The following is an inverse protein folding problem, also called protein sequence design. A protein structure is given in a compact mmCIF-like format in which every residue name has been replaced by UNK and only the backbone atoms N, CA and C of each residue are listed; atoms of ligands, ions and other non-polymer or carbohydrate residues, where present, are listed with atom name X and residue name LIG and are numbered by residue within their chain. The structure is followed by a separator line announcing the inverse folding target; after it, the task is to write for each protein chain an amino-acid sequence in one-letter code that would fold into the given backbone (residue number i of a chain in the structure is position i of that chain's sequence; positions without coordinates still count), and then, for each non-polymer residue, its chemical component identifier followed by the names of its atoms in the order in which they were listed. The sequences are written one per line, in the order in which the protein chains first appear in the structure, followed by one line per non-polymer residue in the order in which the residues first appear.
data_IF_635220931889
#
_entry.id   IF_635220931889
#
_cell.length_a   1.000
_cell.length_b   1.000
_cell.length_c   1.000
_cell.angle_alpha   90.00
_cell.angle_beta   90.00
_cell.angle_gamma   90.00
#
_symmetry.space_group_name_H-M   'P 1'
#
loop_
_entity.id
_entity.type
_entity.pdbx_description
1 polymer ?
#
# COMPACT_ATOMS: atom_id res chain seq x y z
N UNK A 1 50.40 -2.79 -8.45
CA UNK A 1 48.94 -3.76 -8.15
C UNK A 1 49.36 -3.18 -6.73
N UNK A 2 47.56 -2.42 -6.43
CA UNK A 2 47.47 -2.40 -4.99
C UNK A 2 47.55 -3.63 -4.17
N UNK A 3 48.32 -3.80 -2.67
CA UNK A 3 48.25 -4.80 -2.41
C UNK A 3 46.99 -4.81 -1.55
N UNK A 4 46.14 -5.89 -1.53
CA UNK A 4 44.89 -6.21 -0.99
C UNK A 4 45.07 -6.50 0.47
N UNK A 5 44.70 -6.08 1.31
CA UNK A 5 44.43 -6.02 2.97
C UNK A 5 44.26 -7.28 3.47
N UNK A 6 44.70 -7.89 4.48
CA UNK A 6 43.84 -9.58 4.61
C UNK A 6 42.59 -9.24 4.78
N UNK A 7 41.91 -8.25 5.50
CA UNK A 7 40.35 -7.77 5.51
C UNK A 7 39.56 -7.86 3.94
N UNK A 8 40.22 -7.27 2.90
CA UNK A 8 39.57 -7.26 1.69
C UNK A 8 39.73 -8.80 1.27
N UNK A 9 40.82 -9.31 1.04
CA UNK A 9 40.78 -11.02 0.69
C UNK A 9 39.60 -11.75 1.36
N UNK A 10 39.36 -11.42 2.63
CA UNK A 10 38.24 -12.26 3.45
C UNK A 10 36.78 -11.90 2.87
N UNK A 11 37.14 -10.53 2.38
CA UNK A 11 35.54 -9.80 2.22
C UNK A 11 35.58 -10.84 0.44
N UNK A 12 36.43 -10.72 -0.51
CA UNK A 12 35.87 -10.89 -1.37
C UNK A 12 35.99 -12.71 -1.72
N UNK A 13 36.09 -13.36 -0.74
CA UNK A 13 36.15 -14.79 -0.68
C UNK A 13 34.75 -15.18 -0.24
N UNK A 14 34.49 -14.48 0.05
CA UNK A 14 32.56 -14.64 0.76
C UNK A 14 31.94 -13.86 -0.09
N UNK A 15 31.64 -12.91 -1.00
CA UNK A 15 31.24 -12.26 -1.57
C UNK A 15 31.05 -12.48 -2.79
N UNK A 16 32.18 -12.53 -3.65
CA UNK A 16 33.10 -13.37 -4.62
C UNK A 16 33.10 -14.21 -5.09
N UNK A 17 34.05 -15.29 -4.13
CA UNK A 17 34.17 -16.86 -3.93
C UNK A 17 32.71 -17.38 -3.57
N UNK A 18 31.64 -17.16 -2.62
CA UNK A 18 30.83 -17.57 -2.37
C UNK A 18 29.95 -17.78 -3.95
N UNK A 19 29.81 -17.39 -4.53
CA UNK A 19 28.50 -16.86 -5.79
C UNK A 19 29.52 -17.37 -7.35
N UNK A 20 31.01 -17.55 -7.07
CA UNK A 20 31.08 -18.22 -8.13
C UNK A 20 31.00 -19.43 -8.81
N UNK A 21 31.15 -19.62 -9.98
CA UNK A 21 30.58 -21.45 -10.29
C UNK A 21 31.67 -22.08 -9.95
N UNK A 22 33.01 -21.32 -10.24
CA UNK A 22 34.14 -22.73 -10.31
C UNK A 22 34.08 -23.10 -8.60
N UNK A 23 33.74 -22.21 -7.45
CA UNK A 23 33.53 -22.81 -5.93
C UNK A 23 32.76 -23.66 -5.91
N UNK A 24 33.01 -25.09 -4.82
CA UNK A 24 32.28 -26.22 -4.22
C UNK A 24 32.00 -25.14 -2.73
N UNK A 25 31.24 -24.33 -2.64
CA UNK A 25 30.64 -23.59 -1.89
C UNK A 25 30.17 -24.36 -0.61
N UNK A 26 30.55 -24.24 0.44
CA UNK A 26 29.22 -25.10 1.67
C UNK A 26 29.75 -26.90 1.82
N UNK A 27 30.39 -27.52 0.77
CA UNK A 27 30.49 -28.64 1.24
C UNK A 27 31.68 -29.17 1.43
N UNK A 28 32.83 -28.31 0.51
CA UNK A 28 34.08 -28.56 0.66
C UNK A 28 34.84 -27.03 0.07
N UNK A 29 35.14 -26.41 0.70
CA UNK A 29 35.58 -24.63 0.69
C UNK A 29 36.87 -25.09 -0.46
N UNK A 30 36.92 -25.19 -1.66
CA UNK A 30 37.90 -25.50 -2.76
C UNK A 30 37.47 -24.71 -3.70
N UNK A 31 38.46 -23.57 -4.53
CA UNK A 31 38.10 -23.64 -5.84
C UNK A 31 38.72 -24.10 -6.88
N UNK A 32 38.04 -24.60 -7.69
CA UNK A 32 38.19 -25.47 -8.72
C UNK A 32 39.03 -24.70 -9.50
N UNK A 33 39.11 -23.09 -9.72
CA UNK A 33 39.91 -22.51 -10.78
C UNK A 33 41.85 -22.41 -10.44
N UNK A 34 41.91 -22.05 -9.04
CA UNK A 34 43.11 -22.23 -8.32
C UNK A 34 43.76 -24.00 -7.72
N UNK A 35 42.66 -25.05 -7.82
CA UNK A 35 42.96 -26.34 -7.16
C UNK A 35 43.12 -25.81 -5.82
N UNK A 36 43.17 -24.98 -4.88
CA UNK A 36 43.63 -24.54 -3.71
C UNK A 36 42.37 -24.36 -2.71
N UNK A 37 42.31 -24.90 -1.15
CA UNK A 37 41.28 -24.07 -0.33
C UNK A 37 41.11 -22.54 -0.42
N UNK A 38 39.72 -22.16 -0.53
CA UNK A 38 39.63 -20.96 -0.49
C UNK A 38 40.22 -20.24 0.54
N UNK A 39 40.51 -20.63 1.53
CA UNK A 39 41.13 -19.63 2.61
C UNK A 39 43.08 -19.70 2.15
N UNK A 40 42.70 -20.54 1.29
CA UNK A 40 44.88 -20.39 0.85
C UNK A 40 44.56 -19.31 -0.38
N UNK A 41 43.98 -18.84 -1.08
CA UNK A 41 43.64 -18.01 -2.11
C UNK A 41 43.85 -16.98 -1.53
N UNK A 42 45.13 -16.15 -2.34
CA UNK A 42 45.86 -14.97 -1.73
C UNK A 42 45.25 -13.79 -2.82
N UNK A 43 44.88 -14.27 -4.31
CA UNK A 43 44.91 -13.64 -5.47
C UNK A 43 43.69 -14.58 -6.29
N UNK A 44 43.03 -13.59 -7.47
CA UNK A 44 41.46 -14.15 -7.85
C UNK A 44 41.35 -13.31 -8.87
N UNK A 45 41.70 -13.49 -10.42
CA UNK A 45 41.22 -12.41 -11.06
C UNK A 45 39.81 -11.92 -11.47
N UNK A 46 38.86 -12.82 -10.48
CA UNK A 46 37.74 -12.10 -10.50
C UNK A 46 37.41 -11.56 -9.87
N UNK A 47 37.77 -11.41 -8.67
CA UNK A 47 37.90 -10.01 -7.89
C UNK A 47 38.93 -8.79 -8.09
N UNK A 48 39.78 -9.06 -9.30
CA UNK A 48 40.11 -7.53 -10.09
C UNK A 48 38.70 -7.07 -10.68
N UNK A 49 38.25 -8.15 -11.08
CA UNK A 49 36.96 -7.35 -11.84
C UNK A 49 35.83 -6.87 -10.91
N UNK A 50 35.87 -7.46 -10.13
CA UNK A 50 34.78 -6.80 -8.71
C UNK A 50 35.68 -5.67 -8.29
N UNK A 51 37.08 -5.04 -8.65
CA UNK A 51 37.44 -3.74 -8.39
C UNK A 51 37.75 -2.81 -8.91
N UNK A 52 37.37 -3.62 -10.53
CA UNK A 52 37.68 -2.19 -11.43
C UNK A 52 36.17 -1.89 -11.71
N UNK A 53 34.90 -2.47 -11.34
CA UNK A 53 33.65 -1.71 -11.58
C UNK A 53 33.66 -1.10 -10.02
N UNK A 54 33.00 0.70 -10.35
CA UNK A 54 33.44 1.48 -9.63
C UNK A 54 32.30 0.73 -8.87
N UNK A 55 32.97 0.75 -7.26
CA UNK A 55 31.71 0.98 -6.06
C UNK A 55 30.74 1.91 -6.12
N UNK A 56 29.95 2.31 -6.70
CA UNK A 56 28.64 3.00 -6.84
C UNK A 56 27.88 2.21 -5.90
N UNK A 57 27.46 2.47 -4.68
CA UNK A 57 26.19 2.12 -3.86
C UNK A 57 25.43 3.05 -4.28
N UNK A 58 25.16 3.05 -5.43
CA UNK A 58 23.88 4.19 -6.02
C UNK A 58 23.18 3.59 -6.90
N UNK A 59 23.68 2.40 -7.49
CA UNK A 59 23.79 1.51 -8.27
C UNK A 59 22.54 0.19 -8.42
N UNK A 60 22.15 -0.13 -7.22
CA UNK A 60 21.49 -1.31 -7.30
C UNK A 60 20.26 -1.26 -6.19
N UNK A 61 20.19 0.25 -5.39
CA UNK A 61 19.14 0.66 -4.99
C UNK A 61 18.30 1.88 -5.57
N UNK A 62 17.62 1.27 -7.03
CA UNK A 62 16.93 2.03 -7.52
C UNK A 62 15.72 1.16 -8.38
N UNK A 63 16.17 -0.06 -8.35
CA UNK A 63 14.94 -1.66 -8.88
C UNK A 63 13.97 -2.01 -7.61
N UNK A 64 14.61 -2.15 -6.50
CA UNK A 64 14.12 -2.37 -5.02
C UNK A 64 12.80 -1.74 -4.53
N UNK A 65 13.05 -0.66 -4.47
CA UNK A 65 11.84 0.55 -3.95
C UNK A 65 10.79 0.33 -4.97
N UNK A 66 10.90 0.50 -6.50
CA UNK A 66 9.88 0.97 -7.31
C UNK A 66 8.79 -0.86 -7.19
N UNK A 67 9.42 -1.81 -6.83
CA UNK A 67 8.62 -2.84 -6.95
C UNK A 67 8.39 -2.71 -5.71
N UNK A 68 8.83 -2.15 -4.24
CA UNK A 68 7.79 -2.45 -2.99
C UNK A 68 6.80 -1.59 -3.32
N UNK A 69 6.75 -0.27 -3.75
CA UNK A 69 5.85 0.34 -4.19
C UNK A 69 4.56 0.71 -4.69
N UNK A 70 4.81 -0.46 -6.11
CA UNK A 70 3.86 -0.83 -6.88
C UNK A 70 3.06 -2.27 -5.84
N UNK A 71 3.67 -2.55 -4.93
CA UNK A 71 2.79 -4.12 -4.42
C UNK A 71 2.06 -3.11 -2.91
N UNK A 72 3.03 -2.34 -2.46
CA UNK A 72 1.90 -1.69 -1.65
C UNK A 72 0.72 -0.75 -1.86
N UNK A 73 0.57 0.16 -3.11
CA UNK A 73 -0.62 0.42 -3.87
C UNK A 73 -1.44 -0.66 -4.58
N UNK A 74 -1.12 -1.48 -4.71
CA UNK A 74 -2.06 -2.82 -5.41
C UNK A 74 -3.01 -3.21 -3.46
N UNK A 75 -2.34 -3.14 -2.21
CA UNK A 75 -2.29 -3.86 -1.31
C UNK A 75 -3.01 -2.55 -0.94
N UNK A 76 -3.05 -1.24 -0.58
CA UNK A 76 -3.48 -0.18 -0.45
C UNK A 76 -5.57 -0.05 -1.38
N UNK A 77 -5.37 -0.73 -2.50
CA UNK A 77 -6.58 -0.65 -3.57
C UNK A 77 -7.27 -1.85 -3.01
N UNK A 78 -6.74 -2.64 -2.39
CA UNK A 78 -7.63 -4.27 -2.26
C UNK A 78 -8.04 -3.88 -0.95
N UNK A 79 -7.50 -3.51 0.28
CA UNK A 79 -8.24 -2.78 1.41
C UNK A 79 -9.77 -1.66 1.15
N UNK A 80 -9.04 -0.51 0.32
CA UNK A 80 -9.92 0.04 0.26
C UNK A 80 -11.19 -0.06 -0.71
N UNK A 81 -11.22 -1.29 -1.68
CA UNK A 81 -12.07 -2.22 -2.30
C UNK A 81 -13.20 -2.47 -1.42
N UNK A 82 -12.41 -3.43 -0.71
CA UNK A 82 -13.18 -4.59 0.68
C UNK A 82 -14.34 -3.56 1.85
N UNK A 83 -13.25 -2.28 1.95
CA UNK A 83 -14.31 -1.55 3.23
C UNK A 83 -14.97 -0.51 2.04
N UNK A 84 -15.11 -0.52 0.79
CA UNK A 84 -15.91 0.34 0.01
C UNK A 84 -17.30 -0.02 0.51
N UNK A 85 -18.09 -1.09 0.73
CA UNK A 85 -19.47 -1.37 0.97
C UNK A 85 -19.55 -0.25 2.14
N UNK A 86 -18.70 -0.95 3.32
CA UNK A 86 -18.52 0.11 4.62
C UNK A 86 -18.24 1.92 4.99
N UNK A 87 -17.56 2.24 3.64
CA UNK A 87 -17.58 3.68 3.56
C UNK A 87 -18.75 3.90 3.30
N UNK A 88 -19.39 3.56 2.00
CA UNK A 88 -20.55 4.32 1.70
C UNK A 88 -21.90 4.15 3.26
N UNK A 89 -21.93 3.25 3.69
CA UNK A 89 -22.78 3.21 4.96
C UNK A 89 -22.04 4.30 5.90
N UNK A 90 -21.07 4.49 6.23
CA UNK A 90 -20.48 5.52 7.15
C UNK A 90 -20.85 6.68 6.80
N UNK A 91 -20.75 7.10 5.03
CA UNK A 91 -21.10 8.50 4.64
C UNK A 91 -22.42 8.58 5.07
N UNK A 92 -22.90 7.43 4.95
CA UNK A 92 -24.65 7.66 5.08
C UNK A 92 -25.18 8.61 6.53
N UNK A 93 -24.67 7.52 7.03
CA UNK A 93 -24.58 7.81 8.64
C UNK A 93 -24.07 8.99 9.48
N UNK A 94 -22.78 9.65 8.70
CA UNK A 94 -22.47 10.54 8.97
C UNK A 94 -23.11 12.19 8.15
N UNK A 95 -23.84 11.46 7.27
CA UNK A 95 -24.32 12.88 6.83
C UNK A 95 -26.04 13.03 7.46
N UNK A 96 -26.49 11.57 7.84
CA UNK A 96 -27.78 11.80 8.74
C UNK A 96 -27.03 12.40 10.04
N UNK A 97 -26.17 12.71 10.68
CA UNK A 97 -25.58 12.98 12.05
C UNK A 97 -25.25 14.68 12.21
N UNK A 98 -25.04 14.89 10.53
CA UNK A 98 -24.52 16.60 10.34
C UNK A 98 -26.07 17.12 10.03
N UNK A 99 -26.76 16.31 9.51
CA UNK A 99 -28.38 16.99 8.94
C UNK A 99 -29.31 17.26 10.03
N UNK A 100 -29.33 16.04 11.04
CA UNK A 100 -29.69 16.57 12.43
C UNK A 100 -29.29 17.93 13.43
N UNK A 101 -29.67 19.01 12.34
CA UNK A 101 -29.53 20.10 13.38
C UNK A 101 -30.81 20.37 14.57
N UNK A 102 -29.70 20.09 16.03
CA UNK A 102 -31.20 20.89 16.96
C UNK A 102 -31.45 19.74 17.91
N UNK A 103 -32.15 18.53 17.66
CA UNK A 103 -31.96 17.46 18.77
C UNK A 103 -31.73 17.15 20.38
N UNK A 104 -30.32 18.24 20.45
CA UNK A 104 -29.87 17.98 21.70
C UNK A 104 -29.67 19.53 22.07
N UNK A 105 -30.05 20.31 21.31
CA UNK A 105 -29.99 21.82 22.11
C UNK A 105 -31.16 22.82 22.76
N UNK A 106 -32.75 21.89 21.63
CA UNK A 106 -34.00 22.62 22.35
C UNK A 106 -34.64 21.75 23.21
N UNK A 107 -33.92 20.65 24.23
CA UNK A 107 -34.31 20.28 25.43
C UNK A 107 -33.52 21.40 26.43
N UNK A 108 -33.39 22.46 26.64
CA UNK A 108 -32.74 23.85 27.57
C UNK A 108 -33.80 24.32 27.68
N UNK A 109 -35.18 24.80 27.13
CA UNK A 109 -36.15 25.03 26.68
C UNK A 109 -37.51 24.91 27.43
N UNK A 110 -37.42 23.56 28.02
CA UNK A 110 -38.81 23.09 29.39
C UNK A 110 -38.47 24.33 30.47
N UNK A 111 -39.74 23.75 30.93
CA UNK A 111 -40.22 24.87 32.44
C UNK A 111 -39.15 24.52 33.42
N UNK A 112 -37.81 23.92 33.40
CA UNK A 112 -36.63 23.84 33.72
C UNK A 112 -35.60 24.99 33.58
N UNK A 113 -35.60 25.33 32.38
CA UNK A 113 -35.35 26.68 32.02
C UNK A 113 -34.96 27.73 31.96
N UNK A 114 -36.04 28.09 33.26
CA UNK A 114 -36.72 29.05 33.41
C UNK A 114 -35.94 30.14 34.36
N UNK A 115 -35.75 28.72 35.07
CA UNK A 115 -34.96 29.14 36.40
C UNK A 115 -33.35 29.39 36.38
N UNK A 116 -32.92 30.83 36.54
CA UNK A 116 -31.32 31.41 36.40
C UNK A 116 -30.33 30.36 36.86
N UNK A 117 -29.91 29.10 36.62
CA UNK A 117 -28.77 28.82 37.49
C UNK A 117 -27.48 29.56 37.03
N UNK A 118 -26.74 29.50 38.13
CA UNK A 118 -25.36 30.08 38.13
C UNK A 118 -24.57 30.00 36.62
N UNK A 119 -24.11 31.71 36.24
CA UNK A 119 -23.64 31.46 35.10
C UNK A 119 -22.40 30.90 35.47
N UNK A 120 -22.17 29.95 34.78
CA UNK A 120 -20.92 28.88 34.56
C UNK A 120 -20.34 27.90 33.63
N UNK A 121 -21.62 27.25 33.48
CA UNK A 121 -21.24 25.70 32.77
C UNK A 121 -21.68 25.29 31.19
N UNK A 122 -22.62 26.68 30.76
CA UNK A 122 -22.79 26.12 29.27
C UNK A 122 -22.07 26.30 28.19
N UNK A 123 -20.58 26.87 28.31
CA UNK A 123 -19.92 27.29 26.96
C UNK A 123 -19.57 25.90 26.61
N UNK A 124 -19.42 25.14 27.61
CA UNK A 124 -18.43 23.91 27.42
C UNK A 124 -18.70 23.22 26.54
N UNK A 125 -19.89 22.63 26.76
CA UNK A 125 -21.22 21.67 26.08
C UNK A 125 -21.40 22.07 24.42
N UNK A 126 -21.69 23.63 24.15
CA UNK A 126 -21.53 23.97 22.95
C UNK A 126 -20.53 23.92 22.14
N UNK A 127 -18.96 24.22 22.92
CA UNK A 127 -18.03 24.03 22.24
C UNK A 127 -17.50 22.76 21.94
N UNK A 128 -18.08 21.85 22.79
CA UNK A 128 -17.67 20.23 22.79
C UNK A 128 -18.27 19.41 21.41
N UNK A 129 -19.89 20.13 21.51
CA UNK A 129 -20.84 19.43 20.13
C UNK A 129 -20.20 19.83 19.11
N UNK A 130 -19.41 21.42 18.88
CA UNK A 130 -18.94 22.18 17.88
C UNK A 130 -17.72 21.59 17.65
N UNK A 131 -17.22 20.76 18.30
CA UNK A 131 -15.58 19.64 18.10
C UNK A 131 -15.92 18.35 17.32
N UNK A 132 -16.94 17.83 18.29
CA UNK A 132 -17.66 16.54 17.59
C UNK A 132 -18.16 16.64 16.15
N UNK A 133 -18.81 17.32 15.82
CA UNK A 133 -19.05 18.02 14.61
C UNK A 133 -17.88 18.00 13.44
N UNK A 134 -17.17 19.32 14.16
CA UNK A 134 -15.82 19.12 13.10
C UNK A 134 -15.28 18.06 12.78
N UNK A 135 -15.02 17.24 13.54
CA UNK A 135 -14.08 15.71 13.26
C UNK A 135 -14.99 15.16 12.77
N UNK A 136 -16.58 15.08 12.76
CA UNK A 136 -17.03 14.37 11.73
C UNK A 136 -17.17 14.72 10.58
N UNK A 137 -17.33 15.49 10.18
CA UNK A 137 -16.84 16.50 8.99
C UNK A 137 -15.81 16.33 8.47
N UNK A 138 -14.90 16.23 9.66
CA UNK A 138 -13.52 16.46 8.44
C UNK A 138 -13.40 14.75 8.28
N UNK A 139 -13.60 13.35 9.08
CA UNK A 139 -13.95 12.11 9.06
C UNK A 139 -15.11 11.95 7.44
N UNK A 140 -15.91 12.68 7.27
CA UNK A 140 -16.68 12.66 5.94
C UNK A 140 -15.91 12.90 4.69
N UNK A 141 -15.40 14.12 4.76
CA UNK A 141 -14.55 14.11 3.51
C UNK A 141 -13.57 13.21 3.29
N UNK A 142 -12.95 12.89 4.50
CA UNK A 142 -11.75 11.77 3.79
C UNK A 142 -12.17 10.85 3.23
N UNK A 143 -13.19 10.23 3.70
CA UNK A 143 -14.24 8.81 2.94
C UNK A 143 -14.82 9.40 1.64
N UNK A 144 -15.37 10.63 1.70
CA UNK A 144 -15.67 11.24 0.21
C UNK A 144 -15.11 10.74 -0.85
N UNK A 145 -13.67 11.67 -0.22
CA UNK A 145 -12.74 11.75 -0.91
C UNK A 145 -12.11 10.21 -1.43
N UNK A 146 -11.93 9.08 -0.41
CA UNK A 146 -11.33 7.88 -0.69
C UNK A 146 -12.69 7.07 -1.71
N UNK A 147 -13.90 7.39 -1.58
CA UNK A 147 -15.07 6.85 -2.36
C UNK A 147 -14.98 7.20 -4.12
N UNK A 148 -14.93 8.87 -4.05
CA UNK A 148 -14.45 9.63 -5.47
C UNK A 148 -13.40 9.36 -6.34
N UNK A 149 -12.54 8.76 -5.50
CA UNK A 149 -11.28 8.12 -6.33
C UNK A 149 -11.15 6.82 -6.63
N UNK A 150 -11.84 6.17 -6.38
CA UNK A 150 -12.50 4.36 -6.75
C UNK A 150 -13.17 4.69 -6.79
N UNK A 151 -14.31 5.62 -7.43
CA UNK A 151 -15.61 5.45 -8.58
C UNK A 151 -14.75 6.04 -9.89
N UNK A 152 -14.40 7.05 -10.10
CA UNK A 152 -13.47 7.47 -11.10
C UNK A 152 -12.49 6.51 -11.50
N UNK A 153 -11.72 5.55 -10.95
CA UNK A 153 -11.14 4.95 -11.43
C UNK A 153 -11.60 3.44 -12.07
N UNK A 154 -12.89 3.61 -11.54
CA UNK A 154 -13.73 2.11 -12.06
C UNK A 154 -14.44 2.57 -12.98
N UNK A 155 -14.88 4.12 -13.71
CA UNK A 155 -15.29 4.43 -14.56
C UNK A 155 -14.56 4.32 -15.79
N UNK A 156 -13.25 4.25 -15.87
CA UNK A 156 -12.05 3.50 -16.59
C UNK A 156 -11.72 2.64 -17.09
N UNK A 157 -12.35 1.56 -16.65
CA UNK A 157 -12.25 -0.15 -16.21
C UNK A 157 -13.13 -0.22 -17.62
N UNK A 158 -12.86 -1.01 -19.12
CA UNK A 158 -13.30 -1.15 -20.44
C UNK A 158 -13.72 -2.05 -20.66
N UNK A 159 -13.38 -3.40 -20.13
CA UNK A 159 -13.69 -4.42 -20.15
C UNK A 159 -15.31 -5.14 -19.15
N UNK A 160 -15.98 -5.00 -19.51
CA UNK A 160 -17.56 -4.95 -19.31
C UNK A 160 -17.84 -6.31 -18.24
N UNK A 161 -16.82 -7.25 -18.57
CA UNK A 161 -16.77 -8.61 -17.06
C UNK A 161 -15.89 -7.84 -15.90
N UNK A 162 -14.54 -7.39 -15.87
CA UNK A 162 -13.84 -6.57 -14.97
C UNK A 162 -14.94 -5.69 -14.37
N UNK A 163 -15.66 -5.07 -14.96
CA UNK A 163 -16.53 -3.74 -14.56
C UNK A 163 -17.39 -4.56 -14.03
N UNK A 164 -18.03 -5.71 -14.09
CA UNK A 164 -19.15 -6.71 -13.25
C UNK A 164 -18.33 -6.89 -11.86
N UNK A 165 -17.23 -7.37 -12.00
CA UNK A 165 -16.54 -8.32 -10.74
C UNK A 165 -16.18 -6.85 -10.13
N UNK A 166 -16.33 -5.51 -10.05
CA UNK A 166 -15.67 -4.64 -9.54
C UNK A 166 -16.83 -4.34 -9.10
N UNK A 167 -18.08 -3.91 -9.35
CA UNK A 167 -19.47 -3.31 -9.22
C UNK A 167 -20.06 -4.42 -8.07
N UNK A 168 -19.61 -6.31 -8.43
CA UNK A 168 -20.30 -6.74 -7.21
C UNK A 168 -19.22 -6.77 -5.84
N UNK A 169 -18.18 -6.76 -6.28
CA UNK A 169 -17.07 -6.38 -4.79
C UNK A 169 -17.58 -5.13 -4.12
N UNK A 170 -18.03 -4.06 -5.04
CA UNK A 170 -18.49 -2.55 -4.62
C UNK A 170 -19.73 -2.72 -3.51
N UNK A 171 -20.85 -3.61 -4.15
CA UNK A 171 -22.07 -3.73 -3.34
C UNK A 171 -21.52 -5.04 -2.35
N UNK A 172 -20.39 -4.88 -2.06
CA UNK A 172 -19.79 -6.04 -0.65
C UNK A 172 -20.64 -7.40 -0.75
N UNK A 173 -20.62 -8.10 -2.14
CA UNK A 173 -20.99 -9.67 -3.03
C UNK A 173 -19.90 -10.44 -2.13
N UNK A 174 -20.07 -11.91 -1.91
CA UNK A 174 -18.94 -12.68 -1.24
C UNK A 174 -18.62 -13.44 -2.68
N UNK A 175 -17.61 -13.69 -2.95
CA UNK A 175 -16.01 -14.00 -4.05
C UNK A 175 -16.88 -15.18 -4.57
N UNK A 176 -17.58 -15.90 -3.91
CA UNK A 176 -18.14 -17.14 -4.24
C UNK A 176 -19.30 -17.31 -4.97
N UNK A 177 -19.93 -15.88 -4.58
CA UNK A 177 -21.53 -15.94 -5.28
C UNK A 177 -21.18 -15.02 -6.99
N UNK A 178 -20.22 -13.94 -6.79
CA UNK A 178 -19.89 -13.32 -7.76
C UNK A 178 -19.19 -14.61 -9.12
N UNK A 179 -18.32 -15.13 -8.35
CA UNK A 179 -17.38 -16.50 -9.50
C UNK A 179 -18.63 -16.86 -10.19
N UNK A 180 -20.12 -17.26 -9.30
CA UNK A 180 -21.22 -17.85 -9.96
C UNK A 180 -22.19 -16.92 -10.91
N UNK A 181 -22.18 -16.19 -10.27
CA UNK A 181 -22.85 -15.13 -11.27
C UNK A 181 -22.11 -14.69 -12.43
N UNK A 182 -20.39 -14.74 -12.75
CA UNK A 182 -19.84 -14.36 -13.87
C UNK A 182 -19.56 -15.43 -14.56
N UNK A 183 -20.33 -16.96 -13.91
CA UNK A 183 -19.64 -18.29 -14.30
C UNK A 183 -18.14 -19.31 -14.87
N UNK A 184 -17.10 -18.38 -13.70
CA UNK A 184 -15.92 -18.71 -13.53
C UNK A 184 -15.54 -19.62 -12.61
N UNK A 185 -14.33 -19.85 -12.58
CA UNK A 185 -13.48 -20.54 -11.54
C UNK A 185 -13.32 -19.90 -10.91
N UNK A 186 -13.03 -20.38 -9.04
CA UNK A 186 -12.84 -19.24 -8.29
C UNK A 186 -11.10 -18.64 -8.09
N UNK A 187 -10.14 -19.78 -8.66
CA UNK A 187 -9.06 -19.35 -9.12
C UNK A 187 -9.21 -17.81 -10.35
N UNK A 188 -9.55 -18.22 -11.55
CA UNK A 188 -10.28 -17.59 -12.30
C UNK A 188 -10.86 -15.99 -12.13
N UNK A 189 -11.23 -16.07 -11.14
CA UNK A 189 -12.07 -14.82 -10.43
C UNK A 189 -10.98 -14.20 -9.62
N UNK A 190 -9.74 -14.62 -8.63
CA UNK A 190 -8.88 -14.24 -7.90
C UNK A 190 -7.87 -13.37 -9.09
N UNK A 191 -7.55 -14.29 -10.56
CA UNK A 191 -6.95 -13.37 -11.83
C UNK A 191 -7.60 -12.12 -12.08
N UNK A 192 -8.76 -12.37 -12.39
CA UNK A 192 -9.38 -10.75 -12.96
C UNK A 192 -9.11 -9.61 -11.43
N UNK A 193 -9.68 -10.44 -10.48
CA UNK A 193 -9.31 -9.44 -9.64
C UNK A 193 -8.13 -8.58 -9.43
N UNK A 194 -6.97 -9.34 -9.43
CA UNK A 194 -5.55 -9.36 -9.58
C UNK A 194 -5.05 -8.39 -10.30
N UNK A 195 -5.67 -8.82 -11.52
CA UNK A 195 -5.74 -7.97 -13.17
C UNK A 195 -6.53 -6.02 -12.69
N UNK A 196 -7.48 -6.61 -12.19
CA UNK A 196 -8.26 -5.26 -11.90
C UNK A 196 -7.64 -4.12 -11.08
N UNK A 197 -7.14 -4.83 -9.56
CA UNK A 197 -6.80 -4.47 -8.59
C UNK A 197 -5.40 -3.59 -8.95
N UNK A 198 -4.87 -4.03 -9.77
CA UNK A 198 -3.39 -3.93 -10.77
C UNK A 198 -3.92 -2.15 -11.60
N UNK A 199 -4.79 -2.29 -12.62
CA UNK A 199 -5.31 -1.33 -13.35
C UNK A 199 -5.84 -0.36 -12.37
N UNK A 200 -6.30 -0.42 -11.39
CA UNK A 200 -6.82 0.83 -10.38
C UNK A 200 -5.75 1.18 -9.46
N UNK A 201 -4.77 0.65 -9.54
CA UNK A 201 -3.81 1.46 -8.67
C UNK A 201 -2.91 1.98 -10.01
N UNK A 202 -2.76 1.55 -10.94
CA UNK A 202 -2.31 2.16 -12.15
C UNK A 202 -2.51 3.71 -12.16
N UNK A 203 -4.03 3.62 -12.28
CA UNK A 203 -4.90 4.54 -12.46
C UNK A 203 -5.02 5.96 -11.07
N UNK A 204 -5.05 5.57 -10.02
CA UNK A 204 -5.23 6.05 -8.99
C UNK A 204 -3.62 6.83 -8.66
N UNK A 205 -2.43 5.45 -8.50
CA UNK A 205 -1.54 6.55 -7.97
C UNK A 205 -0.26 6.55 -9.60
N UNK A 206 -0.63 6.00 -10.92
CA UNK A 206 0.24 6.28 -12.02
C UNK A 206 0.13 7.49 -12.41
N UNK A 207 -0.72 8.86 -11.66
CA UNK A 207 -0.85 9.88 -12.78
C UNK A 207 0.39 10.87 -12.28
N UNK A 208 1.62 10.68 -11.94
CA UNK A 208 2.82 10.94 -12.17
C UNK A 208 3.37 10.60 -13.48
N UNK A 209 2.84 10.76 -14.35
CA UNK A 209 3.10 10.52 -15.81
C UNK A 209 2.55 11.29 -16.84
N UNK A 210 1.17 11.27 -16.63
CA UNK A 210 0.18 11.76 -17.66
C UNK A 210 0.31 13.78 -17.68
N UNK A 211 1.24 14.02 -16.49
CA UNK A 211 1.48 15.97 -16.88
C UNK A 211 2.50 16.38 -18.00
N UNK A 212 3.11 15.04 -18.35
CA UNK A 212 4.25 15.96 -19.56
C UNK A 212 3.97 15.24 -20.85
N UNK A 213 2.42 16.24 -21.86
CA UNK A 213 2.44 15.88 -22.85
C UNK A 213 1.88 17.01 -23.86
#
# INVERSE_FOLDING_TARGET
MNKLTAEDIDLYRDEVCGRCPGSLWGAKSICRIHQLSIGQIEFCQQWEVSQAAPQSPASYRRGSERSSNKTEHMELVEEDLKDFPWMQREIERLRGLLDHVGAGLTGVYGLDGAMPKGKGRHADHVNREAQKREKHRDRLKELEAKVTRIENAAERVRDDRQRTVLECIMEGQRMNAIARHIGVSRQRLYELKHELVRFLADEIFGDDRKGIS
#
